data_IF_978004531976
#
_entry.id   IF_978004531976
#
_cell.length_a   1.000
_cell.length_b   1.000
_cell.length_c   1.000
_cell.angle_alpha   90.00
_cell.angle_beta   90.00
_cell.angle_gamma   90.00
#
_symmetry.space_group_name_H-M   'P 1'
#
loop_
_entity.id
_entity.type
_entity.pdbx_description
1 polymer ?
#
# COMPACT_ATOMS: atom_id res chain seq x y z
N UNK A 1 4.36 -6.30 18.32
CA UNK A 1 3.68 -7.72 18.98
C UNK A 1 5.24 -8.78 18.76
N UNK A 2 6.03 -8.98 20.04
CA UNK A 2 6.70 -9.70 19.84
C UNK A 2 6.74 -11.17 19.22
N UNK A 3 5.39 -11.87 19.06
CA UNK A 3 5.18 -13.04 18.43
C UNK A 3 5.01 -12.84 16.87
N UNK A 4 4.63 -11.62 16.62
CA UNK A 4 4.41 -11.29 15.23
C UNK A 4 5.44 -10.31 14.92
N UNK A 5 6.95 -10.30 15.39
CA UNK A 5 8.30 -9.83 14.91
C UNK A 5 8.55 -10.00 13.48
N UNK A 6 8.53 -11.61 13.30
CA UNK A 6 8.93 -12.40 11.89
C UNK A 6 7.59 -11.87 10.06
N UNK A 7 6.84 -10.60 11.09
CA UNK A 7 6.30 -10.38 9.90
C UNK A 7 6.57 -9.04 8.88
N UNK A 8 6.51 -9.93 7.52
CA UNK A 8 7.26 -9.18 6.39
C UNK A 8 6.34 -8.64 5.12
N UNK A 9 7.06 -7.06 4.94
CA UNK A 9 7.78 -6.44 5.25
C UNK A 9 7.46 -5.88 6.70
N UNK A 10 8.33 -5.55 7.34
CA UNK A 10 8.21 -4.89 8.81
C UNK A 10 7.38 -3.66 8.95
N UNK A 11 8.23 -2.22 7.89
CA UNK A 11 7.52 -1.30 8.02
C UNK A 11 6.21 -1.44 7.50
N UNK A 12 5.67 -2.15 6.86
CA UNK A 12 4.22 -2.40 5.94
C UNK A 12 3.58 -2.68 7.58
N UNK A 13 3.75 -4.07 8.18
CA UNK A 13 2.97 -4.41 9.43
C UNK A 13 2.84 -3.35 10.43
N UNK A 14 3.87 -2.75 10.73
CA UNK A 14 4.20 -1.60 11.87
C UNK A 14 3.38 -0.71 11.38
N UNK A 15 2.94 -0.28 9.98
CA UNK A 15 2.26 0.75 9.61
C UNK A 15 0.80 0.09 9.35
N UNK A 16 0.41 -1.23 9.07
CA UNK A 16 -0.94 -1.59 8.96
C UNK A 16 -1.78 -1.98 9.95
N UNK A 17 -0.99 -2.67 10.53
CA UNK A 17 -1.21 -4.03 11.59
C UNK A 17 -1.79 -3.06 13.26
N UNK A 18 -3.01 -2.97 13.18
CA UNK A 18 -3.36 -2.75 14.50
C UNK A 18 -4.20 -3.85 15.33
N UNK A 19 -4.49 -4.85 14.77
CA UNK A 19 -5.14 -6.36 14.96
C UNK A 19 -4.47 -7.32 14.23
N UNK A 20 -3.48 -8.43 15.30
CA UNK A 20 -4.15 -9.76 14.79
C UNK A 20 -4.32 -10.77 15.16
N UNK A 21 -5.22 -11.89 14.63
CA UNK A 21 -5.62 -12.74 15.37
C UNK A 21 -4.94 -13.53 15.33
N UNK A 22 -5.13 -15.09 15.97
CA UNK A 22 -4.66 -16.07 16.23
C UNK A 22 -4.36 -16.80 15.34
N UNK A 23 -3.53 -17.67 14.95
CA UNK A 23 -3.27 -17.95 13.30
C UNK A 23 -2.82 -19.44 13.78
N UNK A 24 -3.16 -20.90 13.67
CA UNK A 24 -2.94 -22.20 13.94
C UNK A 24 -1.86 -22.78 13.02
N UNK A 25 -1.86 -22.10 11.41
CA UNK A 25 -0.83 -22.69 10.90
C UNK A 25 0.45 -22.28 11.17
N UNK A 26 0.79 -20.65 11.93
CA UNK A 26 1.77 -20.32 12.12
C UNK A 26 2.37 -20.55 13.77
N UNK A 27 1.17 -21.61 14.46
CA UNK A 27 1.55 -21.66 15.85
C UNK A 27 1.10 -20.41 16.61
N UNK A 28 0.92 -19.62 16.22
CA UNK A 28 0.84 -18.37 16.81
C UNK A 28 -0.33 -18.13 17.52
N UNK A 29 -0.17 -18.35 19.36
CA UNK A 29 -1.66 -18.56 19.68
C UNK A 29 -2.19 -17.25 20.71
N UNK A 30 -1.91 -15.80 20.12
CA UNK A 30 -1.62 -14.46 20.36
C UNK A 30 -2.87 -13.62 19.30
N UNK A 31 -3.77 -12.87 20.45
CA UNK A 31 -4.35 -11.83 19.81
C UNK A 31 -3.57 -10.80 19.58
N UNK A 32 -3.71 -9.59 19.31
CA UNK A 32 -3.26 -8.48 19.36
C UNK A 32 -4.35 -7.20 18.93
N UNK A 33 -4.25 -6.19 19.77
CA UNK A 33 -5.58 -5.31 19.01
C UNK A 33 -4.55 -3.43 19.67
N UNK A 34 -4.98 -2.51 18.93
CA UNK A 34 -4.56 -0.90 18.81
C UNK A 34 -4.90 -0.49 20.42
N UNK A 35 -4.32 -0.09 21.56
CA UNK A 35 -5.11 -0.01 22.41
C UNK A 35 -5.73 1.42 22.58
N UNK A 36 -5.16 2.20 21.05
CA UNK A 36 -6.12 3.56 20.82
C UNK A 36 -7.46 2.95 20.50
N UNK A 37 -7.87 1.94 20.17
CA UNK A 37 -9.02 1.60 19.32
C UNK A 37 -10.19 1.07 20.61
N UNK A 38 -9.16 0.28 21.69
CA UNK A 38 -9.66 -0.11 22.80
C UNK A 38 -10.58 1.10 23.96
N UNK A 39 -9.61 2.09 24.31
CA UNK A 39 -10.10 2.76 25.01
C UNK A 39 -10.18 4.37 24.14
N UNK A 40 -10.48 3.78 22.84
CA UNK A 40 -11.08 5.44 21.84
C UNK A 40 -10.07 6.66 21.85
N UNK A 41 -9.15 6.63 21.58
CA UNK A 41 -7.80 7.91 21.56
C UNK A 41 -8.23 8.02 19.96
N UNK A 42 -8.32 9.28 20.14
CA UNK A 42 -8.43 10.48 19.25
C UNK A 42 -6.96 10.01 17.98
N UNK A 43 -7.27 9.46 16.53
CA UNK A 43 -6.50 9.48 15.80
C UNK A 43 -6.86 8.20 15.70
N UNK A 44 -6.95 7.14 16.41
CA UNK A 44 -7.51 5.69 16.16
C UNK A 44 -7.81 5.74 14.50
N UNK A 45 -7.62 4.67 13.62
CA UNK A 45 -7.54 5.15 11.70
C UNK A 45 -8.50 3.77 12.20
N UNK A 46 -8.97 2.96 13.08
CA UNK A 46 -10.46 2.19 13.07
C UNK A 46 -11.25 2.54 14.15
N UNK A 47 -11.28 3.74 14.49
CA UNK A 47 -12.85 4.63 15.29
C UNK A 47 -14.11 3.90 15.48
N UNK A 48 -14.18 3.52 13.74
CA UNK A 48 -15.62 2.83 13.72
C UNK A 48 -15.64 1.70 14.03
N UNK A 49 -14.95 0.81 15.26
CA UNK A 49 -15.32 -0.44 15.14
C UNK A 49 -14.12 -0.21 16.48
N UNK A 50 -14.85 -2.19 16.42
CA UNK A 50 -13.55 -2.88 17.83
C UNK A 50 -13.23 -3.70 16.99
N UNK A 51 -11.67 -3.85 17.12
CA UNK A 51 -10.86 -4.51 16.13
C UNK A 51 -10.73 -6.21 17.09
N UNK A 52 -10.81 -5.41 18.43
CA UNK A 52 -10.21 -6.80 19.27
C UNK A 52 -11.40 -8.41 18.88
N UNK A 53 -12.88 -7.62 18.92
CA UNK A 53 -13.88 -8.73 18.55
C UNK A 53 -13.41 -9.16 17.36
N UNK A 54 -13.25 -8.65 16.30
CA UNK A 54 -12.97 -9.30 15.02
C UNK A 54 -11.54 -10.51 15.67
N UNK A 55 -10.58 -9.69 16.09
CA UNK A 55 -9.35 -10.80 16.10
C UNK A 55 -9.40 -11.73 16.89
N UNK A 56 -10.38 -11.86 18.10
CA UNK A 56 -11.06 -12.62 19.40
C UNK A 56 -11.90 -13.72 18.50
N UNK A 57 -12.56 -13.23 17.69
CA UNK A 57 -13.19 -14.28 16.84
C UNK A 57 -12.48 -15.49 15.99
N UNK A 58 -11.59 -14.68 15.85
CA UNK A 58 -10.51 -15.52 14.64
C UNK A 58 -9.89 -16.67 15.67
N UNK A 59 -8.92 -16.26 17.05
CA UNK A 59 -8.48 -16.98 18.16
C UNK A 59 -9.87 -17.89 18.54
N UNK A 60 -10.84 -17.77 18.80
CA UNK A 60 -12.08 -18.59 19.19
C UNK A 60 -12.46 -19.57 17.79
N UNK A 61 -12.64 -19.23 16.86
CA UNK A 61 -12.27 -19.84 15.76
C UNK A 61 -11.21 -21.07 15.99
N UNK A 62 -10.00 -20.56 15.50
CA UNK A 62 -8.96 -21.54 15.18
C UNK A 62 -8.40 -22.39 16.45
N UNK A 63 -8.44 -21.88 17.80
CA UNK A 63 -7.67 -22.20 18.61
C UNK A 63 -8.97 -22.93 19.64
N UNK A 64 -9.97 -22.56 19.34
CA UNK A 64 -10.80 -22.82 20.36
C UNK A 64 -11.91 -24.05 19.37
N UNK A 65 -12.80 -23.60 18.71
CA UNK A 65 -14.14 -24.20 17.95
C UNK A 65 -13.33 -25.35 16.85
N UNK A 66 -12.73 -24.81 16.28
CA UNK A 66 -11.69 -26.24 15.38
C UNK A 66 -10.96 -27.53 16.10
N UNK A 67 -10.99 -27.63 17.94
CA UNK A 67 -10.09 -28.33 18.54
C UNK A 67 -11.98 -28.75 19.40
N UNK A 68 -12.31 -28.41 19.91
CA UNK A 68 -13.50 -28.82 20.78
C UNK A 68 -14.93 -29.18 19.59
N UNK A 69 -15.08 -29.62 18.26
CA UNK A 69 -16.19 -29.55 17.22
C UNK A 69 -15.12 -29.62 15.90
N UNK A 70 -14.59 -30.90 15.96
CA UNK A 70 -14.82 -31.03 14.21
C UNK A 70 -15.07 -31.06 13.12
N UNK A 71 -16.33 -30.46 13.84
CA UNK A 71 -17.06 -30.12 12.50
C UNK A 71 -17.38 -28.72 12.16
N UNK A 72 -16.61 -27.92 12.63
CA UNK A 72 -17.17 -26.65 12.54
C UNK A 72 -16.37 -26.08 11.23
N UNK A 73 -15.42 -26.38 10.98
CA UNK A 73 -15.18 -25.65 9.70
C UNK A 73 -15.10 -26.14 8.65
N UNK A 74 -15.79 -27.31 8.28
CA UNK A 74 -16.65 -27.60 7.19
C UNK A 74 -17.98 -27.19 7.10
N UNK A 75 -18.54 -26.84 8.11
CA UNK A 75 -20.23 -26.43 8.86
C UNK A 75 -19.69 -24.98 8.08
N UNK A 76 -18.62 -24.59 8.39
CA UNK A 76 -18.55 -22.68 8.25
C UNK A 76 -17.98 -21.98 6.69
N UNK A 77 -16.87 -23.69 6.20
CA UNK A 77 -16.76 -23.33 5.09
C UNK A 77 -17.62 -23.78 3.61
N UNK A 78 -18.84 -24.54 4.33
CA UNK A 78 -20.30 -24.64 3.34
C UNK A 78 -21.00 -23.57 3.40
N UNK A 79 -21.39 -22.93 4.60
CA UNK A 79 -22.23 -21.77 4.76
C UNK A 79 -21.76 -20.60 3.63
N UNK A 80 -19.97 -20.43 4.03
CA UNK A 80 -19.61 -19.37 3.12
C UNK A 80 -19.85 -19.73 1.44
N UNK A 81 -19.30 -20.56 1.24
CA UNK A 81 -19.15 -21.06 -0.67
C UNK A 81 -21.21 -20.98 -0.79
N UNK A 82 -21.85 -21.06 -0.31
CA UNK A 82 -23.28 -20.36 -0.23
C UNK A 82 -23.65 -19.42 -0.51
N UNK A 83 -22.88 -18.22 0.82
CA UNK A 83 -22.77 -17.22 0.69
C UNK A 83 -22.73 -16.38 -0.53
N UNK A 84 -21.14 -17.04 -0.87
CA UNK A 84 -20.54 -16.15 -2.13
C UNK A 84 -21.42 -16.72 -3.70
N UNK A 85 -21.58 -18.13 -3.44
CA UNK A 85 -22.94 -18.43 -4.90
C UNK A 85 -24.00 -17.07 -4.77
N UNK A 86 -24.69 -16.98 -3.76
CA UNK A 86 -25.73 -15.77 -3.32
C UNK A 86 -25.13 -14.36 -3.89
N UNK A 87 -23.90 -14.42 -3.99
CA UNK A 87 -23.71 -12.98 -4.43
C UNK A 87 -23.63 -12.14 -2.57
N UNK A 88 -24.06 -12.92 -1.41
CA UNK A 88 -23.63 -12.08 -0.35
C UNK A 88 -22.34 -11.50 -0.20
N UNK A 89 -22.04 -10.69 0.54
CA UNK A 89 -20.45 -9.93 0.97
C UNK A 89 -19.70 -9.56 -0.32
N UNK A 90 -20.31 -9.67 -1.74
CA UNK A 90 -19.72 -9.61 -3.10
C UNK A 90 -19.21 -8.04 -3.06
N UNK A 91 -17.74 -8.19 -3.07
CA UNK A 91 -16.63 -6.90 -3.02
C UNK A 91 -16.79 -6.32 -1.54
N UNK A 92 -16.85 -7.06 -0.08
CA UNK A 92 -16.47 -6.71 0.97
C UNK A 92 -15.26 -7.66 1.27
N UNK A 93 -14.51 -7.29 2.43
CA UNK A 93 -13.86 -7.43 3.45
C UNK A 93 -13.99 -9.02 3.89
N UNK A 94 -15.49 -9.54 4.06
CA UNK A 94 -15.50 -10.90 4.65
C UNK A 94 -16.23 -12.12 3.57
N UNK A 95 -15.71 -11.50 2.14
CA UNK A 95 -15.69 -12.39 1.32
C UNK A 95 -14.86 -12.66 0.89
N UNK A 96 -13.26 -12.21 1.29
CA UNK A 96 -11.94 -12.30 1.12
C UNK A 96 -12.12 -14.01 1.01
N UNK A 97 -12.63 -14.84 2.74
CA UNK A 97 -12.18 -16.06 2.98
C UNK A 97 -13.24 -16.44 4.16
N UNK A 98 -13.45 -18.02 4.36
CA UNK A 98 -14.40 -18.21 5.43
C UNK A 98 -14.13 -18.02 6.49
N UNK A 99 -12.70 -17.29 6.73
CA UNK A 99 -11.72 -17.16 8.14
C UNK A 99 -12.50 -15.48 8.14
N UNK A 100 -12.87 -14.87 7.54
CA UNK A 100 -12.85 -13.19 8.02
C UNK A 100 -14.54 -13.14 7.32
N UNK A 101 -15.08 -13.93 6.68
CA UNK A 101 -16.60 -14.47 6.80
C UNK A 101 -17.27 -14.42 8.35
N UNK A 102 -16.47 -15.31 9.20
CA UNK A 102 -16.47 -15.41 10.70
C UNK A 102 -16.42 -14.12 11.39
N UNK A 103 -15.47 -13.75 10.90
CA UNK A 103 -14.86 -12.75 12.30
C UNK A 103 -16.10 -11.23 11.81
N UNK A 104 -16.00 -11.14 10.46
CA UNK A 104 -16.80 -9.68 10.28
C UNK A 104 -18.22 -9.99 10.80
N UNK A 105 -18.67 -11.28 10.43
CA UNK A 105 -19.98 -11.64 11.23
C UNK A 105 -20.17 -11.75 12.76
N UNK A 106 -19.36 -12.24 13.40
CA UNK A 106 -19.27 -11.86 14.74
C UNK A 106 -19.13 -10.80 15.46
N UNK A 107 -18.58 -9.82 14.39
CA UNK A 107 -18.26 -8.79 14.39
C UNK A 107 -19.57 -7.44 14.78
N UNK A 108 -20.30 -8.20 13.61
CA UNK A 108 -21.43 -7.49 13.26
C UNK A 108 -22.51 -7.72 14.43
N UNK A 109 -22.36 -9.53 14.98
CA UNK A 109 -23.44 -9.95 15.90
C UNK A 109 -23.18 -9.42 16.96
N UNK A 110 -22.27 -9.20 17.56
CA UNK A 110 -22.01 -7.54 18.46
C UNK A 110 -22.46 -6.21 18.57
N UNK A 111 -22.26 -5.99 16.96
CA UNK A 111 -22.80 -4.36 16.72
C UNK A 111 -22.00 -3.88 16.59
N UNK A 112 -20.14 -3.83 16.37
CA UNK A 112 -19.12 -3.10 16.49
C UNK A 112 -18.33 -3.12 14.87
N UNK A 113 -19.22 -3.48 13.91
CA UNK A 113 -18.94 -3.68 12.77
C UNK A 113 -18.80 -2.71 12.00
N UNK A 114 -17.96 -1.76 11.23
CA UNK A 114 -18.23 -0.62 10.45
C UNK A 114 -19.32 -0.90 9.12
N UNK A 115 -19.76 0.42 8.51
CA UNK A 115 -20.69 -0.05 7.89
C UNK A 115 -20.76 1.19 6.53
N UNK A 116 -20.77 0.65 5.09
CA UNK A 116 -21.04 1.52 4.28
C UNK A 116 -19.96 1.79 3.27
N UNK A 117 -18.30 0.82 3.32
CA UNK A 117 -17.58 1.98 3.04
C UNK A 117 -16.76 0.82 1.46
N UNK A 118 -15.64 0.89 1.47
CA UNK A 118 -15.22 0.40 0.68
C UNK A 118 -14.93 -1.14 0.59
N UNK A 119 -14.53 -1.77 1.94
CA UNK A 119 -14.51 -2.84 2.38
C UNK A 119 -15.73 -3.25 3.43
N UNK A 120 -16.79 -2.45 3.74
CA UNK A 120 -17.86 -3.13 4.89
C UNK A 120 -19.30 -2.79 3.64
N UNK A 121 -20.15 -4.05 3.54
CA UNK A 121 -21.84 -3.34 3.12
C UNK A 121 -22.40 -2.86 4.17
N UNK A 122 -23.78 -2.70 3.88
CA UNK A 122 -24.55 -2.63 5.01
C UNK A 122 -24.87 -3.30 6.11
N UNK A 123 -24.21 -4.40 6.38
CA UNK A 123 -24.48 -5.33 7.45
C UNK A 123 -23.73 -4.82 8.50
N UNK A 124 -24.20 -4.72 9.53
CA UNK A 124 -23.27 -3.95 11.16
C UNK A 124 -24.01 -4.23 12.44
N UNK A 125 -25.22 -4.61 12.54
CA UNK A 125 -25.64 -4.88 13.65
C UNK A 125 -26.14 -6.55 13.28
N UNK A 126 -26.50 -7.78 14.85
CA UNK A 126 -27.10 -8.37 14.64
C UNK A 126 -28.34 -8.83 14.09
N UNK A 127 -29.36 -7.64 13.82
CA UNK A 127 -30.21 -7.79 13.40
C UNK A 127 -30.52 -7.95 11.60
N UNK A 128 -29.41 -6.88 11.05
CA UNK A 128 -29.64 -6.96 9.35
C UNK A 128 -28.59 -8.62 9.35
N UNK A 129 -27.51 -8.54 10.42
CA UNK A 129 -26.86 -10.10 9.63
C UNK A 129 -27.99 -10.96 9.94
N UNK A 130 -29.17 -11.02 10.92
CA UNK A 130 -30.07 -12.59 10.65
C UNK A 130 -30.66 -12.11 9.79
N UNK A 131 -30.63 -11.21 9.09
CA UNK A 131 -31.74 -11.11 7.66
C UNK A 131 -31.35 -11.02 6.55
N UNK A 132 -29.73 -10.63 6.60
CA UNK A 132 -28.89 -10.69 5.30
C UNK A 132 -28.33 -12.37 4.96
N UNK A 133 -27.79 -12.62 6.13
CA UNK A 133 -27.30 -13.74 6.09
C UNK A 133 -27.91 -14.74 7.19
N UNK A 134 -28.67 -15.48 7.10
CA UNK A 134 -29.43 -15.85 8.38
C UNK A 134 -28.34 -17.47 8.75
N UNK A 135 -27.92 -17.57 7.67
CA UNK A 135 -27.03 -19.13 7.78
C UNK A 135 -25.83 -18.51 8.83
N UNK A 136 -24.92 -17.63 8.49
CA UNK A 136 -23.61 -17.06 9.64
C UNK A 136 -24.70 -16.95 10.88
N UNK A 137 -25.67 -15.85 10.82
CA UNK A 137 -26.41 -15.32 12.03
C UNK A 137 -26.77 -17.22 13.26
N UNK A 138 -27.06 -18.00 12.18
CA UNK A 138 -27.69 -19.38 13.26
C UNK A 138 -26.19 -20.07 13.82
N UNK A 139 -24.85 -19.88 12.65
CA UNK A 139 -23.81 -20.50 13.30
C UNK A 139 -23.12 -19.95 14.59
N UNK A 140 -23.17 -18.53 13.92
CA UNK A 140 -22.92 -17.69 15.60
C UNK A 140 -23.41 -17.68 16.82
N UNK A 141 -24.77 -17.78 16.77
CA UNK A 141 -25.89 -18.23 17.74
C UNK A 141 -25.61 -18.98 18.28
N UNK A 142 -25.03 -20.20 17.70
CA UNK A 142 -25.07 -21.53 18.26
C UNK A 142 -23.80 -21.88 18.74
N UNK A 143 -22.74 -20.93 18.68
CA UNK A 143 -21.57 -20.46 19.73
C UNK A 143 -21.59 -19.80 20.95
N UNK A 144 -22.79 -18.70 20.54
CA UNK A 144 -22.52 -17.49 21.62
C UNK A 144 -23.79 -17.55 21.95
N UNK A 145 -24.70 -17.90 22.00
CA UNK A 145 -25.91 -17.89 22.30
C UNK A 145 -26.78 -17.14 22.04
N UNK A 146 -28.19 -16.94 22.35
CA UNK A 146 -28.80 -15.83 22.18
C UNK A 146 -29.04 -14.69 23.33
N UNK A 147 -27.47 -14.15 23.32
CA UNK A 147 -27.22 -13.29 24.63
C UNK A 147 -27.43 -12.04 24.20
N UNK A 148 -28.07 -10.73 25.08
CA UNK A 148 -28.55 -9.57 24.49
C UNK A 148 -27.32 -8.77 24.30
N UNK A 149 -26.23 -9.14 25.10
CA UNK A 149 -24.54 -8.01 25.10
C UNK A 149 -24.48 -7.88 23.44
N UNK A 150 -24.07 -6.62 23.14
CA UNK A 150 -23.49 -5.78 22.48
C UNK A 150 -22.30 -5.25 22.55
N UNK A 151 -21.86 -4.93 22.36
CA UNK A 151 -20.40 -3.54 22.51
C UNK A 151 -20.90 -2.49 22.61
N UNK A 152 -20.36 -2.02 23.79
CA UNK A 152 -20.35 -0.31 23.58
C UNK A 152 -19.25 0.40 24.13
N UNK A 153 -18.78 1.07 23.53
CA UNK A 153 -17.65 2.01 23.35
C UNK A 153 -17.45 2.70 25.17
N UNK A 154 -16.35 2.59 25.20
CA UNK A 154 -15.75 3.61 26.62
C UNK A 154 -16.65 4.50 27.17
N UNK A 155 -16.87 5.26 26.12
CA UNK A 155 -17.27 6.63 25.85
C UNK A 155 -19.13 6.62 26.08
N UNK A 156 -20.06 5.37 25.89
CA UNK A 156 -21.20 5.46 26.22
C UNK A 156 -21.48 4.70 26.99
N UNK A 157 -20.86 4.13 27.85
CA UNK A 157 -20.97 3.16 29.39
C UNK A 157 -20.93 3.97 30.57
N UNK A 158 -22.29 4.60 30.51
CA UNK A 158 -23.43 5.64 31.72
C UNK A 158 -23.30 4.77 32.79
N UNK A 159 -23.73 4.23 33.99
CA UNK A 159 -22.43 5.04 34.67
C UNK A 159 -21.21 4.59 34.19
N UNK A 160 -19.90 5.12 34.20
CA UNK A 160 -18.76 4.66 33.71
C UNK A 160 -18.24 3.23 34.98
N UNK A 161 -17.94 2.56 33.66
CA UNK A 161 -17.67 1.32 34.42
C UNK A 161 -16.55 0.81 35.61
N UNK A 162 -16.59 0.09 36.61
CA UNK A 162 -16.17 0.55 37.71
C UNK A 162 -14.10 0.07 37.30
N UNK A 163 -13.98 -0.88 36.24
CA UNK A 163 -12.36 -0.65 36.00
C UNK A 163 -11.77 0.51 35.38
N UNK A 164 -12.88 1.47 34.65
CA UNK A 164 -12.04 2.41 34.20
C UNK A 164 -12.56 3.66 35.21
N UNK A 165 -12.48 3.57 36.67
CA UNK A 165 -11.96 4.73 37.99
C UNK A 165 -10.50 5.31 37.53
N UNK A 166 -10.65 6.52 37.82
CA UNK A 166 -9.20 7.13 37.49
C UNK A 166 -8.68 7.38 35.96
N UNK A 167 -9.25 6.58 35.21
CA UNK A 167 -9.29 6.96 33.38
C UNK A 167 -10.07 8.31 33.32
N UNK A 168 -9.34 9.11 32.11
CA UNK A 168 -9.94 10.44 31.70
C UNK A 168 -9.29 10.25 30.55
N UNK A 169 -10.12 9.97 29.40
CA UNK A 169 -9.98 10.04 28.22
C UNK A 169 -9.62 11.51 27.38
N UNK A 170 -10.69 12.93 28.04
CA UNK A 170 -9.69 14.21 28.15
C UNK A 170 -8.27 14.55 28.54
N UNK A 171 -7.53 13.26 28.89
CA UNK A 171 -6.11 13.73 29.25
C UNK A 171 -5.17 13.02 28.51
N UNK A 172 -5.83 11.96 27.64
CA UNK A 172 -4.85 11.17 26.83
C UNK A 172 -4.15 11.83 26.09
N UNK A 173 -2.86 11.22 25.09
CA UNK A 173 -2.68 12.22 23.99
C UNK A 173 -3.56 10.93 22.43
N UNK A 174 -3.80 11.77 21.51
CA UNK A 174 -3.59 11.23 20.09
C UNK A 174 -3.15 10.46 19.63
N UNK A 175 -3.47 9.21 19.60
CA UNK A 175 -2.85 8.61 18.28
C UNK A 175 -1.98 8.69 17.12
N UNK A 176 -0.70 9.06 17.42
CA UNK A 176 0.15 9.26 15.86
C UNK A 176 1.19 8.17 15.68
N UNK A 177 0.92 8.32 14.46
CA UNK A 177 1.74 7.20 13.86
C UNK A 177 3.46 7.79 13.98
N UNK A 178 4.13 7.18 14.09
CA UNK A 178 5.37 7.58 14.14
C UNK A 178 6.20 8.03 12.95
N UNK A 179 7.00 9.01 13.18
CA UNK A 179 7.19 10.29 11.47
C UNK A 179 7.83 8.94 10.76
N UNK A 180 8.66 8.12 10.45
CA UNK A 180 9.38 7.11 9.77
C UNK A 180 8.33 6.31 9.25
N UNK A 181 7.15 6.27 9.50
CA UNK A 181 5.89 4.77 9.33
C UNK A 181 5.00 6.28 8.10
N UNK A 182 5.33 7.03 8.46
CA UNK A 182 4.04 8.33 7.64
C UNK A 182 5.17 8.96 6.77
N UNK A 183 7.04 8.68 6.59
CA UNK A 183 7.35 8.94 5.67
C UNK A 183 7.91 7.37 4.65
N UNK A 184 7.67 6.62 4.65
CA UNK A 184 7.87 5.02 4.28
C UNK A 184 6.19 5.05 3.68
N UNK A 185 5.14 5.52 4.31
CA UNK A 185 4.10 5.19 4.14
C UNK A 185 3.96 6.32 2.19
N UNK A 186 4.30 7.35 2.81
CA UNK A 186 4.46 8.62 1.59
C UNK A 186 5.00 8.13 0.31
N UNK A 187 6.30 7.10 0.31
CA UNK A 187 6.99 6.52 -0.70
C UNK A 187 5.88 5.23 -0.55
N UNK A 188 5.48 4.35 -0.09
CA UNK A 188 4.82 3.05 -0.16
C UNK A 188 3.58 3.23 -1.20
N UNK A 189 2.67 4.66 -1.16
CA UNK A 189 1.82 4.83 -1.96
C UNK A 189 1.99 5.84 -3.60
N UNK A 190 3.53 6.24 -3.35
CA UNK A 190 4.29 6.70 -4.39
C UNK A 190 5.05 5.51 -5.29
N UNK A 191 5.15 4.58 -4.90
CA UNK A 191 6.10 3.30 -5.17
C UNK A 191 7.33 3.10 -5.55
N UNK A 192 7.84 4.21 -4.49
CA UNK A 192 9.85 4.70 -4.53
C UNK A 192 9.76 2.93 -3.21
N UNK A 193 8.70 2.72 -2.46
CA UNK A 193 9.43 1.13 -1.89
C UNK A 193 8.34 0.35 -2.53
N UNK A 194 8.56 -0.96 -2.18
CA UNK A 194 7.69 -1.59 -2.66
C UNK A 194 7.80 -2.91 -1.16
N UNK A 195 6.81 -3.99 -1.19
CA UNK A 195 6.48 -4.95 -0.82
C UNK A 195 7.54 -6.30 -0.66
N UNK A 196 8.32 -5.88 -2.09
CA UNK A 196 9.07 -6.78 -1.96
C UNK A 196 10.42 -7.02 -0.97
N UNK A 197 11.18 -7.98 -0.88
CA UNK A 197 12.46 -7.96 0.13
C UNK A 197 13.57 -6.98 -1.28
N UNK A 198 14.19 -6.25 -0.20
CA UNK A 198 15.38 -5.09 -1.28
C UNK A 198 16.30 -5.30 -2.10
N UNK A 199 16.49 -6.91 -2.39
CA UNK A 199 17.50 -7.60 -3.22
C UNK A 199 16.42 -8.51 -4.04
N UNK A 200 14.70 -8.72 -4.35
CA UNK A 200 14.29 -9.22 -5.25
C UNK A 200 14.41 -8.97 -6.49
N UNK A 201 14.78 -9.88 -7.15
CA UNK A 201 15.16 -9.77 -8.79
C UNK A 201 14.05 -8.63 -9.31
N UNK A 202 13.89 -7.93 -10.49
CA UNK A 202 12.40 -7.76 -11.77
C UNK A 202 12.57 -8.83 -12.11
N UNK A 203 11.40 -9.40 -12.37
CA UNK A 203 10.73 -10.49 -13.48
C UNK A 203 11.03 -9.75 -14.57
N UNK A 204 11.95 -10.53 -15.93
CA UNK A 204 11.55 -9.87 -17.48
C UNK A 204 10.18 -10.21 -17.77
N UNK A 205 9.91 -9.35 -18.77
CA UNK A 205 8.54 -10.31 -19.11
C UNK A 205 9.03 -10.38 -20.57
N UNK A 206 8.23 -11.54 -20.81
CA UNK A 206 7.80 -12.20 -21.87
C UNK A 206 6.94 -12.04 -23.06
N UNK A 207 6.84 -12.50 -24.12
CA UNK A 207 6.19 -11.77 -24.80
C UNK A 207 4.83 -12.83 -24.92
N UNK A 208 3.63 -12.53 -25.60
CA UNK A 208 2.52 -13.01 -25.00
C UNK A 208 2.54 -14.88 -25.76
N UNK A 209 3.15 -14.81 -26.63
CA UNK A 209 3.40 -16.21 -27.34
C UNK A 209 4.67 -17.25 -26.93
N UNK A 210 5.50 -16.35 -26.02
CA UNK A 210 6.39 -17.51 -25.73
C UNK A 210 5.76 -18.64 -25.07
N UNK A 211 6.66 -19.45 -25.57
CA UNK A 211 6.00 -21.01 -25.50
C UNK A 211 6.58 -21.60 -24.14
N UNK A 212 7.48 -20.88 -23.32
CA UNK A 212 7.92 -21.45 -22.03
C UNK A 212 7.29 -20.98 -21.18
N UNK A 213 6.28 -19.80 -21.06
CA UNK A 213 5.18 -19.76 -20.48
C UNK A 213 3.68 -19.28 -20.57
N UNK A 214 3.65 -20.86 -21.83
CA UNK A 214 2.83 -21.95 -22.06
C UNK A 214 1.97 -22.20 -21.20
N UNK A 215 2.92 -22.87 -20.00
CA UNK A 215 2.59 -23.78 -19.40
C UNK A 215 3.36 -23.51 -17.51
N UNK A 216 2.67 -23.78 -16.36
CA UNK A 216 3.75 -24.28 -15.12
C UNK A 216 4.55 -25.23 -15.20
N UNK A 217 5.92 -25.16 -14.68
CA UNK A 217 6.51 -26.48 -14.64
C UNK A 217 6.66 -26.81 -13.26
N UNK A 218 6.92 -27.84 -12.54
CA UNK A 218 6.75 -28.53 -11.74
C UNK A 218 8.18 -28.09 -10.72
N UNK A 219 8.32 -27.62 -9.79
CA UNK A 219 9.00 -27.19 -9.11
C UNK A 219 8.74 -27.49 -7.70
N UNK A 220 10.04 -28.10 -6.99
CA UNK A 220 9.28 -28.52 -5.36
C UNK A 220 10.40 -26.58 -4.88
N UNK A 221 10.78 -26.07 -5.52
CA UNK A 221 11.57 -24.78 -4.88
C UNK A 221 10.39 -23.76 -5.07
N UNK A 222 10.19 -23.28 -3.38
CA UNK A 222 9.10 -22.25 -3.32
C UNK A 222 9.62 -21.15 -3.59
N UNK A 223 9.23 -19.69 -3.84
CA UNK A 223 9.72 -18.38 -3.89
C UNK A 223 8.16 -17.59 -3.60
N UNK A 224 8.24 -16.56 -3.65
CA UNK A 224 7.29 -15.29 -3.57
C UNK A 224 7.66 -14.32 -4.57
N UNK A 225 6.44 -14.00 -5.20
CA UNK A 225 6.16 -13.61 -6.31
C UNK A 225 5.40 -12.42 -5.81
N UNK A 226 6.48 -10.84 -5.90
CA UNK A 226 5.51 -9.53 -5.50
C UNK A 226 5.03 -8.63 -7.00
N UNK A 227 4.07 -7.75 -6.68
CA UNK A 227 3.29 -7.31 -7.73
C UNK A 227 3.18 -6.29 -7.52
N UNK A 228 3.35 -5.25 -8.05
CA UNK A 228 3.18 -3.58 -7.95
C UNK A 228 2.42 -2.91 -9.41
N UNK A 229 1.23 -2.85 -9.38
CA UNK A 229 0.22 -2.12 -9.95
C UNK A 229 0.85 -0.41 -10.40
N UNK A 230 2.04 0.05 -10.76
CA UNK A 230 1.68 1.67 -10.99
C UNK A 230 1.28 2.31 -12.14
N UNK A 231 0.55 1.42 -12.87
CA UNK A 231 -0.16 2.02 -14.05
C UNK A 231 -1.99 2.70 -13.80
N UNK A 232 -1.95 3.12 -14.45
CA UNK A 232 -3.46 4.12 -14.19
C UNK A 232 -4.73 2.97 -14.60
N UNK A 233 -4.50 2.07 -15.02
CA UNK A 233 -5.35 1.32 -15.17
C UNK A 233 -5.39 -0.39 -14.12
N UNK A 234 -6.57 -0.65 -14.29
CA UNK A 234 -6.66 -2.01 -13.20
C UNK A 234 -6.34 -3.28 -14.40
N UNK A 235 -5.56 -3.73 -13.56
CA UNK A 235 -4.78 -5.04 -14.23
C UNK A 235 -5.26 -6.32 -13.51
N UNK A 236 -5.12 -7.62 -14.37
CA UNK A 236 -5.12 -8.92 -13.59
C UNK A 236 -3.73 -9.59 -13.87
N UNK A 237 -3.83 -10.45 -12.71
CA UNK A 237 -2.77 -11.32 -12.91
C UNK A 237 -3.32 -12.91 -12.58
N UNK A 238 -2.97 -13.70 -13.84
CA UNK A 238 -3.29 -15.19 -13.08
C UNK A 238 -1.94 -16.28 -13.31
N UNK A 239 -2.56 -17.04 -12.56
CA UNK A 239 -1.33 -18.07 -12.96
C UNK A 239 -2.02 -19.03 -13.95
N UNK A 240 -0.75 -19.84 -14.84
CA UNK A 240 -0.55 -20.41 -15.63
C UNK A 240 -0.51 -22.16 -15.76
N UNK A 241 -2.02 -22.78 -14.72
CA UNK A 241 -1.79 -24.12 -14.69
C UNK A 241 -0.83 -25.01 -15.59
N UNK A 242 -0.12 -26.03 -14.77
CA UNK A 242 0.40 -27.31 -15.50
C UNK A 242 0.02 -27.59 -16.81
N UNK A 243 -1.58 -27.50 -16.92
CA UNK A 243 -2.05 -27.84 -18.23
C UNK A 243 -2.52 -26.60 -19.06
N UNK A 244 -1.85 -25.20 -18.43
CA UNK A 244 -2.27 -24.35 -19.74
C UNK A 244 -3.18 -23.32 -19.28
N UNK A 245 -3.72 -23.63 -18.47
CA UNK A 245 -5.30 -22.77 -18.41
C UNK A 245 -4.84 -22.22 -17.05
N UNK A 246 -5.77 -20.64 -16.99
CA UNK A 246 -5.79 -20.04 -15.91
C UNK A 246 -6.25 -20.18 -14.60
N UNK A 247 -5.60 -20.23 -13.66
CA UNK A 247 -6.06 -20.06 -12.00
C UNK A 247 -5.60 -19.01 -11.14
N UNK A 248 -6.01 -18.82 -10.29
CA UNK A 248 -5.34 -18.15 -8.65
C UNK A 248 -5.78 -16.82 -9.30
N UNK A 249 -6.82 -16.22 -9.78
CA UNK A 249 -6.97 -14.36 -10.52
C UNK A 249 -6.78 -13.82 -9.14
N UNK A 250 -5.85 -12.85 -9.51
CA UNK A 250 -6.11 -11.48 -8.85
C UNK A 250 -6.61 -10.30 -9.43
N UNK A 251 -6.65 -9.25 -9.21
CA UNK A 251 -6.93 -7.69 -9.56
C UNK A 251 -6.55 -7.11 -9.04
N UNK A 252 -5.74 -6.57 -9.42
CA UNK A 252 -4.65 -5.23 -9.35
C UNK A 252 -5.14 -3.86 -9.98
N UNK A 253 -5.78 -3.21 -8.89
CA UNK A 253 -6.25 -2.23 -8.84
C UNK A 253 -5.16 -0.62 -9.05
N UNK A 254 -4.54 0.28 -9.53
CA UNK A 254 -3.98 1.13 -9.53
C UNK A 254 -3.30 1.73 -8.12
N UNK A 255 -2.09 1.43 -8.08
CA UNK A 255 -1.48 1.34 -6.14
C UNK A 255 -1.59 0.18 -5.75
N UNK A 256 -2.11 -0.73 -6.35
CA UNK A 256 -2.25 -2.45 -5.47
C UNK A 256 -0.67 -2.74 -5.17
N UNK A 257 -0.37 -3.31 -4.02
CA UNK A 257 0.71 -4.18 -4.11
C UNK A 257 0.08 -5.34 -3.82
N UNK A 258 0.53 -6.42 -4.09
CA UNK A 258 0.11 -8.12 -3.36
C UNK A 258 1.60 -9.07 -3.94
N UNK A 259 1.30 -10.03 -3.26
CA UNK A 259 2.42 -10.84 -2.80
C UNK A 259 1.87 -12.29 -3.68
N UNK A 260 2.40 -13.03 -3.66
CA UNK A 260 1.87 -14.88 -4.12
C UNK A 260 2.81 -15.41 -3.37
N UNK A 261 2.75 -16.99 -2.81
CA UNK A 261 3.66 -17.87 -2.24
C UNK A 261 3.54 -18.44 -3.88
N UNK A 262 4.07 -18.96 -4.49
CA UNK A 262 4.49 -19.67 -5.37
C UNK A 262 5.79 -20.63 -5.59
N UNK A 263 5.87 -21.35 -6.88
CA UNK A 263 7.21 -22.15 -6.95
C UNK A 263 8.09 -21.34 -8.31
N UNK A 264 9.31 -21.79 -8.44
CA UNK A 264 10.26 -21.23 -9.41
C UNK A 264 9.61 -22.19 -11.03
N UNK A 265 9.90 -21.41 -11.94
CA UNK A 265 9.35 -22.03 -13.16
C UNK A 265 7.63 -21.92 -12.95
N UNK A 266 7.22 -21.67 -12.27
CA UNK A 266 6.00 -21.09 -12.50
C UNK A 266 5.66 -20.19 -13.38
N UNK A 267 4.72 -20.53 -14.49
CA UNK A 267 4.54 -19.16 -15.64
C UNK A 267 3.18 -18.43 -15.21
N UNK A 268 3.17 -17.35 -15.28
CA UNK A 268 2.02 -16.08 -15.39
C UNK A 268 2.04 -15.65 -15.66
N UNK A 269 0.35 -15.14 -16.66
CA UNK A 269 0.46 -14.02 -17.30
C UNK A 269 -0.67 -12.65 -16.57
N UNK A 270 -0.14 -11.52 -16.78
CA UNK A 270 -0.54 -10.28 -16.51
C UNK A 270 -1.56 -9.80 -18.13
N UNK A 271 -2.68 -9.48 -17.14
CA UNK A 271 -3.93 -9.15 -18.59
C UNK A 271 -4.29 -7.52 -18.04
N UNK A 272 -5.25 -6.83 -18.88
CA UNK A 272 -6.38 -5.72 -18.55
C UNK A 272 -7.20 -6.46 -17.92
N UNK A 273 -7.40 -6.18 -16.48
CA UNK A 273 -8.73 -6.04 -15.47
C UNK A 273 -10.28 -6.87 -16.37
N UNK A 274 -10.14 -5.57 -16.90
CA UNK A 274 -11.51 -5.12 -17.83
C UNK A 274 -11.92 -6.30 -18.89
N UNK A 275 -10.94 -5.77 -19.89
CA UNK A 275 -11.22 -6.52 -21.46
C UNK A 275 -10.34 -7.87 -21.15
N UNK A 276 -9.49 -8.31 -20.22
CA UNK A 276 -9.04 -9.31 -19.73
C UNK A 276 -8.12 -9.42 -21.86
N UNK A 277 -7.67 -8.45 -22.06
CA UNK A 277 -6.37 -8.23 -23.33
C UNK A 277 -4.77 -8.57 -22.81
N UNK A 278 -4.51 -9.22 -22.94
CA UNK A 278 -3.29 -9.88 -22.29
C UNK A 278 -2.29 -8.95 -23.08
N UNK A 279 -1.11 -8.85 -21.32
CA UNK A 279 -0.32 -8.17 -21.66
C UNK A 279 1.33 -8.12 -21.83
N UNK A 280 1.26 -9.57 -21.38
CA UNK A 280 3.00 -9.63 -20.94
C UNK A 280 2.73 -11.26 -20.09
N UNK A 281 3.62 -11.90 -20.38
CA UNK A 281 3.79 -13.66 -20.01
C UNK A 281 5.13 -13.40 -19.00
N UNK A 282 5.31 -14.39 -17.95
CA UNK A 282 6.56 -14.33 -16.98
C UNK A 282 6.61 -15.69 -16.39
N UNK A 283 8.01 -16.13 -16.23
CA UNK A 283 8.56 -17.41 -15.64
C UNK A 283 8.86 -17.02 -14.18
N UNK A 284 8.80 -17.32 -13.19
CA UNK A 284 8.72 -17.31 -11.82
C UNK A 284 10.66 -18.03 -12.18
N UNK A 285 12.17 -16.92 -11.47
CA UNK A 285 13.05 -17.51 -11.63
C UNK A 285 13.31 -18.25 -10.13
N UNK A 286 14.19 -19.02 -10.14
CA UNK A 286 14.79 -19.93 -9.11
C UNK A 286 15.79 -19.27 -8.14
N UNK A 287 14.66 -18.24 -7.21
CA UNK A 287 14.92 -17.30 -5.95
C UNK A 287 14.18 -17.42 -5.13
N UNK A 288 14.93 -16.64 -3.49
CA UNK A 288 13.70 -17.07 -2.60
C UNK A 288 12.59 -15.82 -3.01
N UNK A 289 12.62 -14.71 -3.84
CA UNK A 289 11.73 -13.44 -3.58
C UNK A 289 11.69 -13.02 -5.45
N UNK A 290 10.88 -12.54 -6.34
CA UNK A 290 10.89 -11.79 -7.50
C UNK A 290 9.71 -10.88 -7.39
N UNK A 291 10.07 -9.33 -7.90
CA UNK A 291 9.54 -8.77 -8.39
C UNK A 291 8.74 -7.95 -9.79
N UNK A 292 7.91 -7.64 -9.84
CA UNK A 292 6.95 -7.37 -11.13
C UNK A 292 6.52 -5.91 -10.51
N UNK A 293 6.86 -4.56 -11.31
CA UNK A 293 6.89 -3.45 -11.29
C UNK A 293 6.19 -2.91 -12.57
N UNK A 294 4.86 -3.19 -12.67
CA UNK A 294 4.08 -2.45 -13.80
C UNK A 294 3.42 -1.30 -13.65
N UNK A 295 3.90 -0.47 -15.00
CA UNK A 295 3.82 0.48 -15.41
C UNK A 295 4.99 1.88 -14.38
N UNK A 296 6.11 0.88 -13.86
CA UNK A 296 7.01 1.98 -13.01
C UNK A 296 8.29 2.81 -14.28
N UNK A 297 8.49 2.42 -15.80
CA UNK A 297 8.70 2.83 -16.77
C UNK A 297 9.22 3.93 -16.11
N UNK A 298 8.41 5.43 -15.59
CA UNK A 298 8.46 6.96 -15.54
C UNK A 298 9.44 6.71 -14.43
N UNK A 299 8.95 5.68 -13.16
CA UNK A 299 9.38 6.23 -11.64
C UNK A 299 10.60 5.29 -11.48
N UNK A 300 10.93 4.30 -11.96
CA UNK A 300 11.92 3.28 -12.29
C UNK A 300 13.27 4.31 -12.81
N UNK A 301 13.01 5.32 -13.79
CA UNK A 301 13.88 5.79 -14.29
C UNK A 301 14.02 7.17 -13.61
N UNK A 302 12.95 7.37 -12.63
CA UNK A 302 12.96 8.57 -11.92
C UNK A 302 14.23 8.41 -10.39
N UNK A 303 14.21 7.19 -9.99
CA UNK A 303 15.05 6.47 -8.83
C UNK A 303 16.58 5.84 -9.29
N UNK A 304 16.62 5.41 -10.40
CA UNK A 304 17.70 4.99 -10.69
C UNK A 304 19.05 6.10 -10.16
N UNK A 305 20.33 5.34 -9.82
CA UNK A 305 21.10 6.08 -9.53
C UNK A 305 21.46 6.95 -10.77
N UNK A 306 21.78 8.24 -10.71
CA UNK A 306 21.62 9.03 -11.89
C UNK A 306 23.19 8.58 -12.54
N UNK A 307 23.55 8.20 -13.94
CA UNK A 307 24.37 8.47 -14.42
C UNK A 307 24.93 9.92 -14.57
N UNK A 308 25.98 10.07 -14.05
CA UNK A 308 25.86 12.08 -13.02
C UNK A 308 25.46 12.52 -14.79
N UNK A 309 24.15 13.22 -14.38
CA UNK A 309 23.58 13.81 -15.38
C UNK A 309 24.07 14.91 -15.68
N UNK A 310 24.11 15.19 -17.15
CA UNK A 310 24.57 16.54 -17.90
C UNK A 310 23.38 17.60 -17.02
N UNK A 311 24.17 18.70 -16.89
CA UNK A 311 23.34 19.63 -16.04
C UNK A 311 22.84 20.53 -16.93
N UNK A 312 21.08 20.70 -16.82
CA UNK A 312 20.27 21.77 -17.90
C UNK A 312 20.57 22.82 -16.85
N UNK A 313 21.32 23.22 -18.47
CA UNK A 313 21.76 24.99 -18.54
C UNK A 313 20.76 25.90 -18.47
N UNK A 314 20.67 26.38 -18.26
CA UNK A 314 19.73 28.01 -18.34
C UNK A 314 20.73 29.04 -18.57
N UNK A 315 21.02 29.68 -19.78
CA UNK A 315 21.59 30.63 -19.67
C UNK A 315 21.15 32.04 -20.51
N UNK A 316 20.53 32.61 -19.24
CA UNK A 316 20.30 34.05 -19.23
C UNK A 316 21.31 34.85 -19.78
N UNK A 317 21.07 35.88 -20.95
CA UNK A 317 21.81 37.15 -21.48
C UNK A 317 20.90 38.22 -21.44
N UNK A 318 21.38 39.60 -20.43
CA UNK A 318 21.10 40.61 -20.04
C UNK A 318 21.86 41.68 -20.99
N UNK A 319 20.93 42.27 -22.47
CA UNK A 319 20.99 43.44 -22.59
C UNK A 319 21.15 45.17 -22.48
N UNK A 320 22.13 45.36 -22.66
CA UNK A 320 22.34 46.86 -21.56
C UNK A 320 22.48 46.92 -20.04
N UNK A 321 22.85 46.08 -19.38
CA UNK A 321 22.95 46.18 -18.26
C UNK A 321 24.03 46.54 -17.94
N UNK A 322 24.42 47.25 -17.38
CA UNK A 322 25.74 47.39 -16.43
C UNK A 322 26.22 47.22 -15.27
N UNK A 323 26.94 47.34 -14.44
CA UNK A 323 27.68 46.75 -13.42
C UNK A 323 27.03 47.81 -12.33
N UNK A 324 26.57 48.42 -12.03
CA UNK A 324 25.70 49.24 -11.46
C UNK A 324 24.61 48.66 -10.69
N UNK A 325 25.09 47.41 -10.28
CA UNK A 325 23.64 46.53 -8.83
C UNK A 325 24.07 46.39 -8.02
N UNK A 326 22.97 46.16 -6.95
CA UNK A 326 23.58 46.07 -5.62
C UNK A 326 24.45 45.17 -5.10
N UNK A 327 24.20 43.55 -6.04
CA UNK A 327 25.34 42.87 -5.65
C UNK A 327 26.99 43.70 -5.76
N UNK A 328 27.22 44.45 -6.80
CA UNK A 328 28.54 44.73 -6.83
C UNK A 328 28.55 46.01 -5.66
N UNK A 329 27.82 46.47 -5.02
CA UNK A 329 27.96 47.40 -3.70
C UNK A 329 27.22 49.37 -4.27
N UNK A 330 26.51 48.91 -5.62
CA UNK A 330 25.99 50.58 -6.04
C UNK A 330 25.10 51.19 -4.81
N UNK A 331 25.22 52.12 -4.21
CA UNK A 331 24.72 52.71 -3.40
C UNK A 331 22.69 53.07 -3.39
N UNK A 332 22.47 53.06 -4.81
CA UNK A 332 21.03 53.26 -5.40
C UNK A 332 20.17 52.68 -6.07
N UNK A 333 21.00 51.35 -6.79
CA UNK A 333 20.00 50.31 -7.35
C UNK A 333 19.61 49.14 -6.66
N UNK A 334 18.04 48.78 -6.59
CA UNK A 334 17.31 47.89 -6.16
C UNK A 334 17.63 47.08 -6.91
N UNK A 335 18.08 45.66 -6.37
CA UNK A 335 17.93 44.66 -7.91
C UNK A 335 18.02 42.95 -6.98
N UNK A 336 16.42 42.59 -5.96
CA UNK A 336 16.71 42.13 -5.10
C UNK A 336 16.72 40.53 -5.36
N UNK A 337 16.40 40.53 -6.94
CA UNK A 337 16.03 38.91 -7.45
C UNK A 337 17.38 38.63 -8.12
N UNK A 338 18.48 39.73 -8.80
CA UNK A 338 19.90 39.31 -8.85
C UNK A 338 20.46 39.25 -8.00
N UNK A 339 20.58 39.92 -6.71
CA UNK A 339 21.22 39.89 -5.86
C UNK A 339 20.92 38.78 -4.87
N UNK A 340 19.83 38.16 -4.63
CA UNK A 340 19.75 36.76 -4.41
C UNK A 340 20.31 35.92 -5.44
N UNK A 341 20.29 36.10 -6.76
CA UNK A 341 20.90 35.23 -7.26
C UNK A 341 22.58 35.21 -7.38
N UNK A 342 23.17 35.92 -7.09
CA UNK A 342 24.50 36.21 -7.18
C UNK A 342 25.14 35.81 -5.51
N UNK A 343 24.15 35.65 -4.64
CA UNK A 343 24.15 35.31 -3.23
C UNK A 343 24.22 33.90 -3.10
N UNK A 344 23.51 33.43 -4.47
CA UNK A 344 22.90 31.64 -4.16
C UNK A 344 24.10 31.18 -5.32
N UNK A 345 24.79 31.73 -6.14
CA UNK A 345 25.92 31.07 -7.18
C UNK A 345 27.26 31.74 -7.15
N UNK A 346 28.12 31.99 -8.05
CA UNK A 346 29.63 31.73 -8.30
C UNK A 346 28.95 33.93 -8.79
N UNK A 347 30.00 34.52 -8.91
CA UNK A 347 29.76 35.71 -9.11
C UNK A 347 31.34 36.05 -9.96
N UNK A 348 31.06 36.94 -10.85
CA UNK A 348 32.85 37.29 -10.82
C UNK A 348 32.78 38.77 -10.81
N UNK A 349 33.87 39.22 -10.21
CA UNK A 349 34.07 40.59 -10.27
C UNK A 349 34.90 41.11 -11.42
N UNK A 350 35.17 39.99 -12.17
CA UNK A 350 36.42 41.00 -13.25
C UNK A 350 35.17 39.62 -14.36
N UNK A 351 34.49 40.50 -15.26
CA UNK A 351 33.66 40.50 -16.10
C UNK A 351 33.81 41.08 -17.42
N UNK A 352 34.68 41.15 -18.23
CA UNK A 352 35.04 41.88 -19.24
C UNK A 352 34.07 41.86 -20.56
N UNK A 353 33.84 43.01 -21.05
CA UNK A 353 33.36 42.78 -22.83
C UNK A 353 34.20 42.98 -23.70
N UNK A 354 33.92 41.77 -24.79
CA UNK A 354 35.11 41.77 -25.87
C UNK A 354 35.33 42.90 -26.59
N UNK A 355 34.27 43.56 -26.49
CA UNK A 355 33.88 45.45 -27.23
C UNK A 355 32.80 46.04 -26.14
N UNK A 356 32.66 47.35 -26.22
CA UNK A 356 32.04 48.28 -25.89
C UNK A 356 30.72 48.89 -26.50
N UNK A 357 30.38 48.06 -27.88
CA UNK A 357 29.21 48.29 -28.83
C UNK A 357 28.34 47.24 -28.88
N UNK A 358 27.16 47.66 -28.47
CA UNK A 358 26.07 45.97 -28.61
C UNK A 358 26.48 44.98 -29.76
N UNK A 359 25.91 45.79 -30.20
CA UNK A 359 26.34 44.81 -32.21
C UNK A 359 27.16 43.93 -31.99
N UNK A 360 28.50 44.35 -31.99
CA UNK A 360 29.71 43.49 -31.94
C UNK A 360 29.53 42.53 -30.49
N UNK A 361 29.23 43.32 -29.55
CA UNK A 361 28.97 42.37 -28.63
C UNK A 361 27.97 41.07 -28.05
N UNK A 362 26.95 41.66 -29.00
CA UNK A 362 25.76 40.65 -29.50
C UNK A 362 26.66 39.26 -30.13
N UNK A 363 26.89 39.83 -31.40
CA UNK A 363 27.87 38.85 -32.61
C UNK A 363 28.58 37.95 -31.69
N UNK A 364 29.23 38.79 -31.44
CA UNK A 364 30.64 37.74 -30.56
C UNK A 364 29.93 36.38 -29.46
N UNK A 365 28.73 37.15 -27.75
CA UNK A 365 28.34 36.12 -27.69
C UNK A 365 27.29 35.03 -28.28
N UNK A 366 26.79 35.32 -29.31
CA UNK A 366 25.90 34.36 -30.10
C UNK A 366 26.93 33.48 -31.23
N UNK A 367 27.83 33.92 -31.21
CA UNK A 367 28.84 32.62 -32.42
C UNK A 367 30.08 32.38 -31.66
N UNK A 368 30.21 32.84 -30.15
CA UNK A 368 31.54 32.16 -29.53
C UNK A 368 32.70 33.00 -30.03
N UNK A 369 32.61 33.82 -31.17
CA UNK A 369 34.21 34.36 -32.27
C UNK A 369 34.33 35.98 -31.09
N UNK A 370 35.67 36.39 -31.62
CA UNK A 370 35.98 37.67 -31.21
C UNK A 370 35.38 38.64 -32.16
N UNK A 371 34.72 39.51 -31.81
CA UNK A 371 34.35 40.78 -32.85
C UNK A 371 34.72 41.12 -34.41
N UNK A 372 36.57 41.23 -33.83
CA UNK A 372 37.11 41.30 -35.08
C UNK A 372 36.95 39.45 -36.14
N UNK A 373 36.73 39.11 -36.03
CA UNK A 373 35.97 37.94 -36.86
C UNK A 373 34.69 37.92 -37.28
N UNK A 374 33.87 38.36 -36.67
CA UNK A 374 32.58 38.63 -36.67
C UNK A 374 32.05 39.66 -38.09
N UNK A 375 32.67 40.76 -38.34
CA UNK A 375 32.89 41.84 -39.32
C UNK A 375 32.32 43.22 -38.62
#
# INVERSE_FOLDING_TARGET
VPEHSDLYPPLFWDKRARGLGADSDSERPCVSCGEENLIELPGDPYAKENILIHEFAHAIHEMGLNTIDPTFQERLETIFAQAIKKGLWKGTYAATNEMEYWAEGVQSWYGSNRQNDFEHNHVNTRKELQAYDPALATLIEEVFGKRKWIYRKPSERKPASAHMKGFDLEKESAFEWPQHLIDWQKLYERGLVSLAPENAPEIQPLAIDAKEADRSLFSDRETEFFVHNFSVQALRIDWVTFEGKFANYARLRPGDQRYFSSFANHAWQLSEAETGKPIARYVLPDVNASQLNVGNAQVLAALAPKPKAKPNVLFVAVDDLNADLGTYGHPLVHSPNVDRLAKQGLRFDRAYCQYPVCNPSRSSFLTGLYPEQTG
#
